data_IF_212751950876
#
_entry.id   IF_212751950876
#
_cell.length_a   1.000
_cell.length_b   1.000
_cell.length_c   1.000
_cell.angle_alpha   90.00
_cell.angle_beta   90.00
_cell.angle_gamma   90.00
#
_symmetry.space_group_name_H-M   'P 1'
#
loop_
_entity.id
_entity.type
_entity.pdbx_description
1 polymer ?
#
# COMPACT_ATOMS: atom_id res chain seq x y z
N UNK A 1 -26.02 21.78 21.94
CA UNK A 1 -24.29 21.22 22.15
C UNK A 1 -23.40 22.95 21.78
N UNK A 2 -22.25 22.47 23.10
CA UNK A 2 -21.44 23.75 22.61
C UNK A 2 -20.36 23.00 21.83
N UNK A 3 -19.71 24.23 21.46
CA UNK A 3 -18.52 23.70 19.62
C UNK A 3 -17.62 23.36 20.22
N UNK A 4 -16.84 23.32 21.77
CA UNK A 4 -16.39 22.29 21.82
C UNK A 4 -16.22 20.78 22.22
N UNK A 5 -17.77 20.59 22.88
CA UNK A 5 -17.94 19.42 22.52
C UNK A 5 -18.32 18.60 21.50
N UNK A 6 -18.52 19.53 20.59
CA UNK A 6 -19.19 18.80 19.24
C UNK A 6 -17.68 18.57 18.63
N UNK A 7 -16.41 19.76 18.82
CA UNK A 7 -15.61 18.91 18.51
C UNK A 7 -14.56 17.98 18.86
N UNK A 8 -14.46 17.52 20.21
CA UNK A 8 -14.47 16.19 20.64
C UNK A 8 -15.26 15.12 20.37
N UNK A 9 -16.55 15.29 20.13
CA UNK A 9 -17.18 13.97 19.12
C UNK A 9 -17.05 13.80 17.73
N UNK A 10 -16.51 14.92 16.92
CA UNK A 10 -16.06 15.10 15.36
C UNK A 10 -14.60 13.90 15.64
N UNK A 11 -14.01 14.65 16.73
CA UNK A 11 -12.57 13.82 17.04
C UNK A 11 -12.74 12.19 17.01
N UNK A 12 -13.75 11.94 18.18
CA UNK A 12 -13.69 10.51 18.09
C UNK A 12 -14.17 9.87 16.92
N UNK A 13 -14.86 10.40 16.34
CA UNK A 13 -15.38 9.73 15.17
C UNK A 13 -14.33 9.63 14.12
N UNK A 14 -13.83 10.69 14.00
CA UNK A 14 -12.30 10.36 12.76
C UNK A 14 -11.84 9.26 13.56
N UNK A 15 -11.17 9.02 14.85
CA UNK A 15 -10.50 8.65 15.16
C UNK A 15 -10.71 7.15 14.99
N UNK A 16 -12.37 6.57 14.85
CA UNK A 16 -12.82 5.28 14.38
C UNK A 16 -13.20 4.90 12.98
N UNK A 17 -13.49 6.07 12.47
CA UNK A 17 -13.70 6.12 10.73
C UNK A 17 -12.55 6.87 9.89
N UNK A 18 -11.52 7.65 9.94
CA UNK A 18 -10.67 8.33 9.86
C UNK A 18 -10.90 9.41 9.12
N UNK A 19 -12.30 9.48 8.34
CA UNK A 19 -12.77 10.86 7.51
C UNK A 19 -14.33 10.98 8.05
N UNK A 20 -14.70 11.98 7.66
CA UNK A 20 -16.10 12.86 8.26
C UNK A 20 -16.49 13.70 6.95
N UNK A 21 -17.77 13.39 6.67
CA UNK A 21 -18.08 14.30 5.65
C UNK A 21 -18.59 15.72 6.57
N UNK A 22 -18.80 16.61 5.41
CA UNK A 22 -19.39 17.75 6.63
C UNK A 22 -21.10 17.66 6.21
N UNK A 23 -21.43 16.82 5.63
CA UNK A 23 -22.81 16.56 5.18
C UNK A 23 -23.24 15.51 7.05
N UNK A 24 -22.43 14.69 7.28
CA UNK A 24 -22.06 13.91 8.33
C UNK A 24 -22.19 14.43 9.59
N UNK A 25 -21.70 15.82 9.55
CA UNK A 25 -21.30 16.74 10.62
C UNK A 25 -22.97 17.60 10.77
N UNK A 26 -23.09 17.84 10.00
CA UNK A 26 -24.90 18.52 9.83
C UNK A 26 -25.30 17.40 10.43
N UNK A 27 -25.79 16.22 9.82
CA UNK A 27 -26.88 15.10 10.21
C UNK A 27 -26.36 14.81 12.28
N UNK A 28 -25.41 14.53 12.35
CA UNK A 28 -25.21 13.56 13.39
C UNK A 28 -25.01 14.60 14.71
N UNK A 29 -24.68 16.33 14.38
CA UNK A 29 -24.31 16.86 15.45
C UNK A 29 -26.11 18.02 15.46
N UNK A 30 -26.86 18.08 14.48
CA UNK A 30 -28.43 19.05 14.05
C UNK A 30 -27.75 20.56 14.05
N UNK A 31 -26.89 20.24 12.94
CA UNK A 31 -26.07 21.75 12.85
C UNK A 31 -25.95 22.60 11.35
N UNK A 32 -26.05 23.46 10.95
CA UNK A 32 -25.72 24.52 10.00
C UNK A 32 -24.23 23.77 9.04
N UNK A 33 -24.73 23.92 7.27
CA UNK A 33 -23.52 23.83 6.97
C UNK A 33 -22.27 24.93 7.10
N UNK A 34 -22.80 26.03 7.76
CA UNK A 34 -21.34 27.01 8.29
C UNK A 34 -21.10 26.90 9.43
N UNK A 35 -21.67 26.31 10.67
CA UNK A 35 -21.16 25.43 11.37
C UNK A 35 -20.26 24.43 11.38
N UNK A 36 -21.30 23.71 10.54
CA UNK A 36 -19.71 22.33 10.47
C UNK A 36 -18.48 22.88 9.80
N UNK A 37 -18.77 23.69 9.00
CA UNK A 37 -17.47 24.17 7.86
C UNK A 37 -16.34 24.77 9.01
N UNK A 38 -17.15 26.15 10.04
CA UNK A 38 -16.38 26.60 11.26
C UNK A 38 -15.49 25.66 12.28
N UNK A 39 -16.31 24.31 12.58
CA UNK A 39 -15.92 23.43 13.49
C UNK A 39 -14.39 22.85 12.46
N UNK A 40 -14.55 22.13 10.96
CA UNK A 40 -13.69 22.03 9.99
C UNK A 40 -12.20 22.48 10.81
N UNK A 41 -12.88 23.96 9.85
CA UNK A 41 -11.88 24.97 10.10
C UNK A 41 -11.32 25.03 10.93
N UNK A 42 -11.47 25.20 12.68
CA UNK A 42 -11.02 24.66 13.90
C UNK A 42 -9.91 23.91 13.89
N UNK A 43 -10.66 22.76 13.36
CA UNK A 43 -9.62 21.51 13.99
C UNK A 43 -8.47 21.86 12.80
N UNK A 44 -8.48 22.07 12.02
CA UNK A 44 -7.66 22.07 10.90
C UNK A 44 -6.56 23.29 11.02
N UNK A 45 -7.06 24.90 11.67
CA UNK A 45 -6.25 25.50 12.32
C UNK A 45 -5.56 24.68 13.56
N UNK A 46 -5.79 24.14 14.37
CA UNK A 46 -5.17 23.50 15.76
C UNK A 46 -4.09 22.40 14.79
N UNK A 47 -4.34 21.69 13.75
CA UNK A 47 -3.52 20.77 12.79
C UNK A 47 -3.70 19.52 13.45
N UNK A 48 -5.30 19.37 14.31
CA UNK A 48 -5.59 18.35 14.87
C UNK A 48 -6.20 16.92 13.45
N UNK A 49 -6.81 18.20 12.48
CA UNK A 49 -6.93 17.43 11.54
C UNK A 49 -6.60 18.08 9.85
N UNK A 50 -6.66 17.79 8.35
CA UNK A 50 -7.05 18.09 7.32
C UNK A 50 -7.73 17.68 6.44
N UNK A 51 -8.09 19.31 5.69
CA UNK A 51 -9.38 19.06 4.95
C UNK A 51 -9.18 17.90 3.82
N UNK A 52 -9.96 17.67 3.40
CA UNK A 52 -10.46 16.72 2.43
C UNK A 52 -11.69 17.09 1.43
N UNK A 53 -11.96 16.31 0.02
CA UNK A 53 -13.29 16.66 -0.54
C UNK A 53 -14.12 16.43 -0.05
N UNK A 54 -14.98 17.69 0.47
CA UNK A 54 -16.14 17.64 0.65
C UNK A 54 -16.28 17.02 2.49
N UNK A 55 -14.81 17.13 3.46
CA UNK A 55 -15.26 16.78 5.01
C UNK A 55 -13.71 16.99 5.09
N UNK A 56 -13.86 16.50 6.45
CA UNK A 56 -12.12 16.46 7.38
C UNK A 56 -11.90 15.19 7.93
N UNK A 57 -10.52 15.22 7.66
CA UNK A 57 -10.14 13.12 8.10
C UNK A 57 -8.71 13.83 9.45
N UNK A 58 -8.25 12.95 9.83
CA UNK A 58 -7.15 13.21 10.53
C UNK A 58 -6.08 13.25 9.82
N UNK A 59 -4.71 13.94 10.16
CA UNK A 59 -3.66 14.02 9.38
C UNK A 59 -3.04 13.17 9.07
N UNK A 60 -3.38 11.78 10.08
CA UNK A 60 -2.80 9.97 9.62
C UNK A 60 -2.61 9.90 8.19
N UNK A 61 -3.53 10.47 7.33
CA UNK A 61 -2.84 10.47 5.96
C UNK A 61 -1.70 11.39 5.48
N UNK A 62 -1.15 12.31 6.05
CA UNK A 62 -0.30 13.50 6.01
C UNK A 62 1.41 12.69 6.71
N UNK A 63 1.06 12.20 8.05
CA UNK A 63 2.03 11.01 8.58
C UNK A 63 2.36 10.02 7.68
N UNK A 64 1.10 9.15 7.00
CA UNK A 64 1.48 8.07 6.08
C UNK A 64 2.13 8.05 5.35
N UNK A 65 2.45 9.01 4.24
CA UNK A 65 3.10 9.01 3.56
C UNK A 65 4.54 9.34 4.01
N UNK A 66 5.54 8.51 4.55
CA UNK A 66 7.28 8.21 4.69
C UNK A 66 7.27 8.71 3.78
N UNK A 67 8.76 9.45 3.11
CA UNK A 67 9.75 9.13 2.22
C UNK A 67 10.36 7.81 2.44
N UNK A 68 10.49 6.89 1.22
CA UNK A 68 11.58 5.92 0.88
C UNK A 68 12.41 5.59 1.83
N UNK A 69 12.89 6.36 2.04
CA UNK A 69 13.85 6.08 3.16
C UNK A 69 13.53 5.67 4.68
N UNK A 70 12.86 6.54 5.35
CA UNK A 70 12.17 6.91 6.09
C UNK A 70 11.34 4.94 6.48
N UNK A 71 10.92 4.72 5.26
CA UNK A 71 10.49 3.47 5.53
C UNK A 71 11.19 2.23 5.56
N UNK A 72 12.49 2.34 4.53
CA UNK A 72 13.18 1.12 5.01
C UNK A 72 13.66 1.03 6.28
N UNK A 73 13.66 1.95 7.27
CA UNK A 73 14.43 2.00 8.50
C UNK A 73 13.13 2.12 8.84
N UNK A 74 12.15 2.13 9.12
CA UNK A 74 10.31 1.70 9.73
C UNK A 74 10.62 -0.09 9.89
N UNK A 75 10.49 -0.43 11.12
CA UNK A 75 9.91 -1.75 11.35
C UNK A 75 10.74 -2.46 10.40
N UNK A 76 12.19 -2.35 10.26
CA UNK A 76 13.16 -3.07 9.73
C UNK A 76 13.16 -4.57 10.06
N UNK A 77 12.76 -4.86 11.01
CA UNK A 77 12.96 -6.60 11.48
C UNK A 77 12.11 -7.26 10.99
N UNK A 78 10.52 -6.66 11.26
CA UNK A 78 9.35 -7.24 10.52
C UNK A 78 9.58 -7.67 9.17
N UNK A 79 10.01 -6.79 8.69
CA UNK A 79 9.89 -6.34 6.76
C UNK A 79 11.30 -7.61 6.58
N UNK A 80 12.30 -7.84 7.50
CA UNK A 80 13.38 -8.82 7.03
C UNK A 80 12.58 -10.07 7.44
N UNK A 81 11.78 -10.42 8.35
CA UNK A 81 11.04 -11.15 8.72
C UNK A 81 10.07 -12.30 7.58
N UNK A 82 9.46 -11.26 6.90
CA UNK A 82 8.15 -10.98 6.08
C UNK A 82 8.69 -11.41 4.02
N UNK A 83 10.09 -10.43 4.56
CA UNK A 83 10.65 -11.12 3.21
C UNK A 83 11.53 -12.05 3.15
N UNK A 84 12.23 -12.51 4.21
CA UNK A 84 12.37 -14.31 4.34
C UNK A 84 11.45 -15.05 4.24
N UNK A 85 10.18 -15.11 4.69
CA UNK A 85 9.46 -15.46 4.56
C UNK A 85 8.93 -15.95 2.82
N UNK A 86 9.02 -14.41 2.38
CA UNK A 86 8.60 -15.07 0.93
C UNK A 86 9.71 -15.29 -0.10
N UNK A 87 10.79 -15.75 0.36
CA UNK A 87 12.09 -16.61 -0.17
C UNK A 87 11.46 -17.85 -0.36
N UNK A 88 10.14 -18.62 -0.07
CA UNK A 88 9.69 -20.05 -0.11
C UNK A 88 9.20 -19.85 -1.11
N UNK A 89 8.59 -18.65 -2.06
CA UNK A 89 8.27 -18.74 -3.32
C UNK A 89 9.08 -18.55 -4.46
N UNK A 90 10.15 -18.41 -3.91
CA UNK A 90 11.18 -18.21 -5.37
C UNK A 90 11.80 -19.31 -6.13
N UNK A 91 11.10 -19.72 -7.02
CA UNK A 91 11.71 -20.74 -7.94
C UNK A 91 12.88 -20.28 -9.08
N UNK A 92 13.71 -21.36 -9.08
CA UNK A 92 14.89 -21.33 -10.09
C UNK A 92 13.67 -20.73 -11.66
N UNK A 93 13.91 -20.06 -12.82
CA UNK A 93 13.88 -19.96 -14.17
C UNK A 93 12.37 -19.74 -14.40
N UNK A 94 11.98 -19.08 -12.94
CA UNK A 94 10.40 -18.41 -12.88
C UNK A 94 10.76 -17.09 -13.48
N UNK A 95 9.66 -16.22 -13.59
CA UNK A 95 9.20 -14.78 -14.41
C UNK A 95 8.45 -13.82 -13.23
N UNK A 96 9.50 -13.06 -12.70
CA UNK A 96 8.37 -12.17 -11.69
C UNK A 96 8.25 -10.79 -11.34
N UNK A 97 6.92 -10.24 -11.17
CA UNK A 97 7.07 -9.06 -11.14
C UNK A 97 7.36 -8.72 -9.75
N UNK A 98 8.34 -7.73 -9.34
CA UNK A 98 8.86 -6.99 -8.24
C UNK A 98 8.36 -5.86 -8.21
N UNK A 99 7.93 -4.99 -7.06
CA UNK A 99 7.52 -3.66 -7.16
C UNK A 99 8.08 -3.09 -6.00
N UNK A 100 7.96 -1.63 -5.97
CA UNK A 100 8.64 -0.83 -5.29
C UNK A 100 8.79 -0.67 -3.81
N UNK A 101 7.73 -1.36 -3.27
CA UNK A 101 7.82 -1.84 -1.65
C UNK A 101 9.09 -1.62 -0.79
N UNK A 102 9.36 -1.63 0.25
CA UNK A 102 10.27 -1.46 1.50
C UNK A 102 10.49 -3.23 1.21
N UNK A 103 9.62 -3.85 1.58
CA UNK A 103 9.94 -5.36 1.80
C UNK A 103 10.57 -6.16 0.62
N UNK A 104 9.89 -6.14 -0.39
CA UNK A 104 10.53 -6.46 -1.68
C UNK A 104 12.17 -5.39 -2.36
N UNK A 105 11.99 -4.71 -1.35
CA UNK A 105 14.05 -4.69 -2.00
C UNK A 105 14.45 -5.55 -0.69
N UNK A 106 13.91 -5.82 0.46
CA UNK A 106 14.83 -6.66 1.55
C UNK A 106 14.33 -8.36 1.01
N UNK A 107 13.36 -8.52 0.11
CA UNK A 107 13.88 -9.69 -0.75
C UNK A 107 14.61 -9.58 -1.56
N UNK A 108 14.98 -8.84 -2.55
CA UNK A 108 15.49 -8.61 -3.53
C UNK A 108 17.19 -8.91 -3.00
N UNK A 109 17.43 -8.39 -1.86
CA UNK A 109 18.58 -8.61 -0.95
C UNK A 109 19.21 -10.43 -0.76
N UNK A 110 18.06 -10.94 -0.98
CA UNK A 110 18.54 -12.50 -0.03
C UNK A 110 18.45 -13.34 -1.40
N UNK A 111 17.54 -13.03 -2.54
CA UNK A 111 17.57 -14.05 -3.41
C UNK A 111 18.99 -14.21 -4.23
N UNK A 112 19.01 -15.60 -4.15
CA UNK A 112 19.56 -16.34 -4.61
C UNK A 112 19.71 -17.46 -5.90
N UNK A 113 18.61 -17.35 -6.00
CA UNK A 113 18.40 -18.25 -7.26
C UNK A 113 18.29 -17.62 -8.85
N UNK A 114 18.31 -18.38 -9.79
CA UNK A 114 18.16 -18.19 -11.11
C UNK A 114 16.76 -17.68 -11.49
N UNK A 115 16.71 -16.59 -11.67
CA UNK A 115 15.12 -15.70 -11.54
C UNK A 115 14.94 -14.92 -12.80
N UNK A 116 14.07 -14.20 -13.67
CA UNK A 116 14.10 -13.15 -14.41
C UNK A 116 12.96 -12.39 -13.66
N UNK A 117 13.49 -10.65 -13.82
CA UNK A 117 12.70 -10.44 -13.01
C UNK A 117 11.90 -8.69 -13.59
N UNK A 118 10.85 -8.38 -13.82
CA UNK A 118 10.67 -7.16 -14.32
C UNK A 118 10.19 -6.15 -13.08
N UNK A 119 11.08 -5.04 -12.96
CA UNK A 119 10.48 -4.50 -11.57
C UNK A 119 10.78 -2.58 -12.21
N UNK A 120 10.22 -1.75 -11.49
CA UNK A 120 9.70 -0.45 -11.76
C UNK A 120 10.95 0.28 -10.58
N UNK A 121 10.98 -0.14 -9.54
CA UNK A 121 11.89 0.00 -8.40
C UNK A 121 13.41 0.28 -8.66
N UNK A 122 13.37 1.69 -8.80
CA UNK A 122 15.34 1.92 -9.04
C UNK A 122 16.06 0.99 -7.74
N UNK A 123 15.51 1.18 -6.60
CA UNK A 123 16.56 0.65 -5.93
C UNK A 123 16.82 -1.31 -6.01
N UNK A 124 15.72 -2.02 -6.23
CA UNK A 124 15.52 -3.06 -6.86
C UNK A 124 15.98 -3.36 -8.13
N UNK A 125 16.42 -2.64 -8.84
CA UNK A 125 17.07 -2.86 -9.88
C UNK A 125 18.84 -2.08 -9.80
N UNK A 126 19.25 -1.69 -8.76
CA UNK A 126 20.69 -1.25 -8.23
C UNK A 126 20.70 -2.95 -7.77
N UNK A 127 20.27 -3.02 -6.90
CA UNK A 127 20.59 -4.15 -5.80
C UNK A 127 20.50 -5.96 -6.87
N UNK A 128 19.68 -6.12 -8.12
CA UNK A 128 19.35 -7.32 -8.35
C UNK A 128 20.63 -7.00 -9.69
N UNK A 129 21.12 -5.79 -10.04
CA UNK A 129 21.68 -5.98 -11.24
C UNK A 129 23.19 -6.47 -10.77
N UNK A 130 23.48 -6.46 -9.37
CA UNK A 130 25.20 -6.85 -8.86
C UNK A 130 24.95 -8.82 -8.90
N UNK A 131 23.99 -9.21 -8.83
CA UNK A 131 23.72 -10.38 -8.96
C UNK A 131 23.90 -11.59 -10.79
N UNK A 132 24.46 -12.02 -11.25
CA UNK A 132 25.13 -12.63 -11.78
C UNK A 132 24.13 -13.74 -12.95
N UNK A 133 23.27 -13.69 -11.49
CA UNK A 133 22.10 -15.01 -12.05
C UNK A 133 21.05 -14.61 -12.57
N UNK A 134 20.75 -13.35 -12.12
CA UNK A 134 19.39 -12.93 -12.37
C UNK A 134 19.16 -11.79 -13.40
N UNK A 135 17.89 -12.46 -14.21
CA UNK A 135 18.31 -11.57 -15.47
C UNK A 135 17.06 -10.31 -15.03
N UNK A 136 17.49 -9.53 -14.93
CA UNK A 136 16.76 -7.83 -14.31
C UNK A 136 15.90 -6.85 -15.77
N UNK A 137 15.12 -6.52 -15.68
CA UNK A 137 14.51 -6.55 -16.60
C UNK A 137 13.88 -4.89 -15.82
N UNK A 138 14.50 -3.65 -16.40
CA UNK A 138 13.75 -2.16 -16.06
C UNK A 138 12.64 -1.31 -16.65
N UNK A 139 11.62 -1.29 -16.11
CA UNK A 139 10.76 -0.31 -17.68
C UNK A 139 11.27 1.13 -16.46
N UNK A 140 12.05 2.11 -17.78
CA UNK A 140 12.60 3.25 -17.39
C UNK A 140 11.38 4.27 -17.54
N UNK A 141 12.01 5.24 -18.21
CA UNK A 141 10.76 6.40 -17.89
C UNK A 141 11.72 8.22 -17.01
N UNK A 142 10.33 8.05 -16.60
CA UNK A 142 10.52 9.45 -15.23
C UNK A 142 10.44 8.23 -14.56
N UNK A 143 11.45 9.74 -13.30
CA UNK A 143 11.69 8.91 -11.82
C UNK A 143 10.88 9.69 -11.13
N UNK A 144 9.84 9.36 -10.02
CA UNK A 144 9.98 9.38 -8.82
C UNK A 144 10.61 9.39 -7.78
N UNK A 145 11.42 10.86 -8.07
CA UNK A 145 12.31 10.92 -7.12
C UNK A 145 12.08 10.49 -5.02
N UNK A 146 10.88 10.82 -4.63
CA UNK A 146 10.54 10.71 -3.50
C UNK A 146 10.09 9.33 -3.23
N UNK A 147 9.16 8.16 -4.06
CA UNK A 147 9.45 6.96 -3.65
C UNK A 147 10.36 6.19 -4.67
N UNK A 148 11.10 6.41 -5.29
CA UNK A 148 12.54 5.29 -6.07
C UNK A 148 11.82 5.03 -7.11
N UNK A 149 10.68 5.24 -8.09
CA UNK A 149 10.17 4.25 -8.98
C UNK A 149 10.11 5.20 -10.04
N UNK A 150 10.23 4.00 -11.29
CA UNK A 150 9.94 4.73 -12.95
C UNK A 150 8.70 5.00 -13.53
N UNK A 151 8.12 6.17 -13.58
CA UNK A 151 7.19 5.30 -14.60
C UNK A 151 7.08 6.47 -16.03
N UNK A 152 6.24 5.54 -16.90
CA UNK A 152 6.14 6.30 -18.61
C UNK A 152 4.61 5.56 -18.42
N UNK A 153 3.51 6.41 -19.70
CA UNK A 153 2.18 5.72 -19.90
C UNK A 153 2.07 4.45 -20.35
N UNK A 154 2.84 4.50 -21.73
CA UNK A 154 2.68 2.98 -22.43
C UNK A 154 3.00 1.94 -21.55
N UNK A 155 3.42 1.73 -20.05
CA UNK A 155 3.84 0.82 -19.72
C UNK A 155 2.68 -0.35 -19.15
N UNK A 156 1.80 0.32 -18.83
CA UNK A 156 0.94 -0.49 -18.81
C UNK A 156 0.40 -1.66 -20.08
N UNK A 157 0.53 -1.02 -21.61
CA UNK A 157 0.29 -1.61 -22.95
C UNK A 157 1.76 -2.47 -22.33
N UNK A 158 2.79 -2.11 -21.93
CA UNK A 158 4.17 -3.19 -22.29
C UNK A 158 3.90 -4.62 -21.31
N UNK A 159 3.14 -4.16 -20.02
CA UNK A 159 3.27 -5.05 -19.29
C UNK A 159 2.05 -6.34 -19.79
N UNK A 160 1.00 -5.79 -20.53
CA UNK A 160 0.22 -7.02 -20.77
C UNK A 160 -0.02 -7.89 -21.86
N UNK A 161 1.58 -6.80 -22.84
CA UNK A 161 2.57 -8.11 -23.28
C UNK A 161 3.41 -9.65 -22.36
N UNK A 162 3.60 -9.60 -21.41
CA UNK A 162 4.02 -10.25 -20.45
C UNK A 162 3.14 -11.08 -19.40
N UNK A 163 3.23 -12.48 -19.27
CA UNK A 163 3.11 -13.20 -18.20
C UNK A 163 4.60 -13.64 -17.30
N UNK A 164 3.34 -13.42 -16.00
CA UNK A 164 4.31 -13.99 -14.71
C UNK A 164 3.92 -15.15 -13.77
N UNK A 165 4.66 -15.27 -13.29
CA UNK A 165 4.43 -16.78 -12.99
C UNK A 165 3.72 -16.69 -11.48
N UNK A 166 4.56 -14.94 -10.63
CA UNK A 166 4.52 -14.32 -9.57
C UNK A 166 4.68 -12.90 -9.70
N UNK A 167 3.70 -12.05 -9.51
CA UNK A 167 3.71 -10.84 -9.32
C UNK A 167 3.61 -10.98 -7.20
N UNK A 168 5.01 -10.05 -6.88
CA UNK A 168 5.19 -10.37 -5.31
C UNK A 168 5.54 -8.55 -5.01
N UNK A 169 4.05 -8.07 -4.14
CA UNK A 169 3.74 -6.86 -4.05
C UNK A 169 3.70 -6.14 -2.67
N UNK A 170 3.81 -5.30 -2.34
CA UNK A 170 4.02 -4.67 -0.89
C UNK A 170 2.42 -4.13 -0.85
N UNK A 171 2.06 -3.14 0.31
CA UNK A 171 1.08 -2.37 0.54
C UNK A 171 1.17 -1.15 1.23
N UNK A 172 0.57 -0.26 0.90
CA UNK A 172 0.97 0.99 1.22
C UNK A 172 -0.46 1.26 2.12
N UNK A 173 -1.88 0.52 2.00
CA UNK A 173 -2.89 0.32 3.00
C UNK A 173 -3.27 -1.05 2.63
N UNK A 174 -4.32 -1.87 3.79
CA UNK A 174 -5.15 -2.91 3.12
C UNK A 174 -6.76 -2.35 3.60
N UNK A 175 -7.68 -2.38 2.87
CA UNK A 175 -8.73 -1.86 3.28
C UNK A 175 -9.68 -2.86 3.36
N UNK A 176 -11.26 -3.08 3.74
CA UNK A 176 -11.89 -3.91 3.37
C UNK A 176 -12.60 -4.27 1.50
N UNK A 177 -12.32 -3.22 0.75
CA UNK A 177 -12.42 -3.28 -0.29
C UNK A 177 -11.02 -3.87 -1.38
N UNK A 178 -9.62 -4.14 -0.67
CA UNK A 178 -8.71 -3.86 -1.93
C UNK A 178 -7.26 -3.39 -0.90
N UNK A 179 -6.41 -3.71 -1.65
CA UNK A 179 -4.84 -2.90 -1.59
C UNK A 179 -4.74 -1.41 -2.33
N UNK A 180 -4.55 -0.38 -1.19
CA UNK A 180 -4.19 0.77 -1.90
C UNK A 180 -2.72 1.01 -1.85
N UNK A 181 -2.52 2.24 -2.60
CA UNK A 181 -0.95 2.82 -2.62
C UNK A 181 -1.20 4.59 -2.65
N UNK A 182 0.40 4.85 -2.77
CA UNK A 182 0.08 6.29 -2.36
C UNK A 182 0.19 6.80 -4.13
N UNK A 183 0.85 6.18 -5.07
CA UNK A 183 0.98 7.27 -6.12
C UNK A 183 0.16 6.58 -7.22
N UNK A 184 -0.56 6.95 -8.07
CA UNK A 184 -1.59 6.47 -8.93
C UNK A 184 -0.76 5.53 -9.96
N UNK A 185 0.42 6.25 -10.66
CA UNK A 185 1.06 5.51 -11.16
C UNK A 185 1.68 4.15 -10.81
N UNK A 186 2.44 3.85 -9.84
CA UNK A 186 2.43 3.23 -9.13
C UNK A 186 1.22 2.09 -9.29
N UNK A 187 0.84 2.32 -8.62
CA UNK A 187 -0.77 1.47 -8.67
C UNK A 187 -1.28 1.00 -10.06
N UNK A 188 -1.12 1.86 -11.14
CA UNK A 188 -1.27 1.44 -12.68
C UNK A 188 -0.76 0.26 -13.05
N UNK A 189 0.39 0.78 -12.57
CA UNK A 189 1.66 -0.52 -12.95
C UNK A 189 1.15 -1.97 -12.34
N UNK A 190 1.22 -2.10 -10.91
CA UNK A 190 0.55 -2.88 -10.29
C UNK A 190 -0.65 -3.95 -10.62
N UNK A 191 -1.51 -2.83 -11.08
CA UNK A 191 -2.89 -3.57 -11.71
C UNK A 191 -2.49 -4.11 -12.92
N UNK A 192 -1.67 -3.91 -13.78
CA UNK A 192 -1.20 -4.44 -15.05
C UNK A 192 -0.51 -5.63 -14.38
N UNK A 193 0.40 -5.89 -13.72
CA UNK A 193 0.74 -6.92 -13.38
C UNK A 193 0.34 -7.66 -12.60
N UNK A 194 -0.39 -7.40 -11.61
CA UNK A 194 -1.71 -8.55 -10.95
C UNK A 194 -2.43 -9.16 -12.32
N UNK A 195 -2.66 -8.61 -13.11
CA UNK A 195 -3.94 -9.00 -14.21
C UNK A 195 -2.91 -10.45 -15.01
N UNK A 196 -1.31 -10.57 -14.48
CA UNK A 196 -0.73 -11.13 -15.59
C UNK A 196 0.06 -11.82 -15.05
N UNK A 197 -0.52 -11.81 -13.92
CA UNK A 197 0.61 -12.73 -12.64
C UNK A 197 -0.38 -13.98 -12.52
N UNK A 198 0.53 -15.30 -12.60
CA UNK A 198 -0.90 -16.60 -12.27
C UNK A 198 -0.64 -16.85 -10.40
N UNK A 199 0.47 -15.94 -10.04
CA UNK A 199 0.18 -16.00 -8.54
C UNK A 199 0.19 -14.56 -7.84
N UNK A 200 -0.43 -13.74 -7.03
CA UNK A 200 0.45 -13.08 -6.76
C UNK A 200 -0.06 -12.98 -4.90
N UNK A 201 1.13 -12.19 -4.52
CA UNK A 201 1.98 -12.46 -3.40
C UNK A 201 1.72 -10.68 -2.66
N UNK A 202 1.15 -10.73 -1.75
CA UNK A 202 0.97 -9.41 -0.73
C UNK A 202 1.86 -9.30 0.49
N UNK A 203 3.08 -8.45 0.68
CA UNK A 203 3.28 -8.50 1.83
C UNK A 203 3.34 -7.52 2.48
N UNK A 204 3.00 -7.40 3.60
CA UNK A 204 2.73 -6.33 4.02
C UNK A 204 2.87 -5.98 5.71
N UNK A 205 3.58 -5.25 6.15
CA UNK A 205 3.44 -5.12 8.09
C UNK A 205 2.11 -4.97 8.55
N UNK A 206 1.63 -5.73 9.91
CA UNK A 206 0.43 -5.28 10.43
C UNK A 206 -0.46 -3.94 10.38
N UNK A 207 0.54 -2.90 10.51
CA UNK A 207 0.24 -1.79 10.48
C UNK A 207 -0.39 -1.36 9.17
N UNK A 208 -0.23 -1.51 7.97
CA UNK A 208 -1.24 -1.48 6.80
C UNK A 208 -2.73 -1.88 6.68
N UNK A 209 -2.93 -2.61 7.72
CA UNK A 209 -4.39 -2.88 8.04
C UNK A 209 -5.20 -1.74 8.86
N UNK A 210 -4.26 -0.89 9.31
CA UNK A 210 -4.43 0.23 9.96
C UNK A 210 -4.28 1.42 9.37
N UNK A 211 -3.72 1.17 7.65
CA UNK A 211 -3.64 2.56 7.27
C UNK A 211 -4.36 3.08 5.94
N UNK A 212 -4.19 3.96 5.69
CA UNK A 212 -5.40 4.35 4.21
C UNK A 212 -4.53 4.95 3.17
N UNK A 213 -4.93 4.91 1.96
CA UNK A 213 -4.41 4.88 1.03
C UNK A 213 -5.31 5.82 0.11
N UNK A 214 -4.25 6.51 -1.16
CA UNK A 214 -5.58 6.93 -2.27
C UNK A 214 -5.87 6.07 -2.95
N UNK A 215 -4.93 5.13 -3.98
CA UNK A 215 -4.91 4.64 -5.40
C UNK A 215 -5.08 3.28 -4.94
N UNK A 216 -6.43 2.35 -5.70
CA UNK A 216 -6.38 1.33 -5.85
C UNK A 216 -5.53 0.19 -6.37
N UNK A 217 -4.94 -0.59 -6.59
CA UNK A 217 -4.36 -1.16 -6.80
C UNK A 217 -4.67 -2.53 -6.96
N UNK A 218 -5.03 -3.79 -5.80
CA UNK A 218 -5.45 -4.72 -6.13
C UNK A 218 -6.63 -4.97 -5.12
N UNK A 219 -7.24 -5.95 -6.25
CA UNK A 219 -8.82 -6.47 -5.31
C UNK A 219 -8.26 -7.37 -4.72
N UNK A 220 -9.38 -8.00 -3.77
CA UNK A 220 -9.27 -9.08 -2.87
C UNK A 220 -8.93 -10.19 -3.56
N UNK A 221 -10.12 -10.83 -4.42
CA UNK A 221 -9.98 -11.71 -5.63
C UNK A 221 -8.89 -12.08 -6.55
N UNK A 222 -7.91 -10.75 -6.55
CA UNK A 222 -6.41 -11.16 -7.33
C UNK A 222 -5.32 -11.72 -6.39
N UNK A 223 -5.54 -12.30 -5.01
CA UNK A 223 -5.14 -11.96 -4.18
C UNK A 223 -4.73 -13.97 -3.37
N UNK A 224 -3.67 -13.99 -4.18
CA UNK A 224 -3.55 -15.86 -3.32
C UNK A 224 -2.83 -15.84 -2.28
N UNK A 225 -1.94 -14.92 -1.84
CA UNK A 225 -1.16 -14.78 -0.65
C UNK A 225 -0.79 -13.97 0.10
N UNK A 226 -0.76 -13.76 1.66
CA UNK A 226 -0.88 -12.74 2.43
C UNK A 226 0.10 -13.04 2.98
N UNK A 227 1.48 -12.43 3.27
CA UNK A 227 2.60 -12.61 4.59
C UNK A 227 2.33 -11.64 5.35
N UNK A 228 2.70 -11.91 6.49
CA UNK A 228 2.28 -10.63 7.56
C UNK A 228 3.28 -10.80 8.81
N UNK A 229 3.60 -9.69 9.72
CA UNK A 229 4.20 -10.05 10.97
C UNK A 229 3.52 -10.51 11.63
N UNK A 230 1.64 -10.28 12.29
CA UNK A 230 0.97 -10.15 13.33
C UNK A 230 -0.34 -10.90 12.27
N UNK A 231 -0.84 -11.20 13.57
CA UNK A 231 -2.36 -11.93 13.09
C UNK A 231 -3.30 -10.31 12.84
N UNK A 232 -4.14 -10.88 11.01
CA UNK A 232 -4.74 -9.10 11.10
C UNK A 232 -5.80 -9.05 11.75
N UNK A 233 -6.34 -8.11 11.72
CA UNK A 233 -7.66 -7.32 12.68
C UNK A 233 -9.16 -8.44 12.02
N UNK A 234 -9.62 -9.16 13.07
CA UNK A 234 -11.02 -10.20 12.76
C UNK A 234 -11.44 -9.63 11.52
N UNK A 235 -12.13 -8.70 11.26
CA UNK A 235 -12.61 -7.89 9.85
C UNK A 235 -11.84 -8.61 8.69
N UNK A 236 -10.56 -8.29 8.85
CA UNK A 236 -9.82 -9.05 7.15
C UNK A 236 -9.25 -10.36 7.68
N UNK A 237 -9.15 -10.94 8.35
CA UNK A 237 -9.38 -12.43 8.77
C UNK A 237 -10.41 -12.95 8.06
N UNK A 238 -11.73 -12.52 7.91
CA UNK A 238 -13.05 -12.94 7.74
C UNK A 238 -12.79 -12.63 6.17
N UNK A 239 -12.55 -11.72 5.51
CA UNK A 239 -12.26 -11.18 4.08
C UNK A 239 -11.07 -12.50 3.48
N UNK A 240 -9.87 -12.31 4.30
CA UNK A 240 -9.36 -13.68 3.44
C UNK A 240 -9.40 -14.75 3.41
N UNK A 241 -10.51 -15.53 4.31
CA UNK A 241 -10.91 -16.75 4.42
C UNK A 241 -11.68 -16.51 3.12
N UNK A 242 -13.06 -15.96 3.00
CA UNK A 242 -13.74 -15.49 2.09
C UNK A 242 -13.61 -15.49 1.00
N UNK A 243 -12.22 -15.13 0.53
CA UNK A 243 -11.70 -15.40 -1.10
C UNK A 243 -10.07 -16.83 -1.15
N UNK A 244 -10.38 -17.54 0.22
CA UNK A 244 -9.24 -18.79 0.23
C UNK A 244 -8.12 -18.23 -0.03
N UNK A 245 -7.54 -17.18 0.23
CA UNK A 245 -6.04 -16.23 0.25
C UNK A 245 -5.21 -17.60 1.39
N UNK A 246 -4.20 -17.54 1.33
CA UNK A 246 -3.36 -18.14 2.22
C UNK A 246 -2.72 -16.91 2.80
N UNK A 247 -2.96 -16.93 4.25
CA UNK A 247 -2.76 -16.18 5.13
C UNK A 247 -1.36 -17.11 5.62
N UNK A 248 0.19 -16.18 6.12
CA UNK A 248 1.51 -16.64 6.59
C UNK A 248 1.60 -15.48 7.73
N UNK A 249 1.79 -16.17 8.62
CA UNK A 249 2.65 -15.09 10.03
C UNK A 249 3.63 -15.48 10.30
N UNK A 250 4.71 -14.57 10.13
CA UNK A 250 6.21 -14.41 10.51
C UNK A 250 6.85 -14.29 12.11
#
# INVERSE_FOLDING_TARGET
MYQEERLLKVLEYLNEHNYMSSHDICEMFNVSRDTARRDILKLIDQGIAIRTHGGVSLPVLKNTIKEYRERIEAYSEEKRSIAKKALEFIERDKHYFFDVSTIVNFLAQEITQSIWVLTHSLDNIEILSEKENISVHSLGGCLNKKNRFFYKADWVNYIEGIRFDTAILGAASITEDGIYYVDEEDALIKQAAVKKAHTVIILAEYEKFKSLSYYKGVNWEQIDVIITDKIPPSVFRNIIESYDIKLIIT
#
